data_IF_202125914069
#
_entry.id   IF_202125914069
#
_cell.length_a   1.000
_cell.length_b   1.000
_cell.length_c   1.000
_cell.angle_alpha   90.00
_cell.angle_beta   90.00
_cell.angle_gamma   90.00
#
_symmetry.space_group_name_H-M   'P 1'
#
loop_
_entity.id
_entity.type
_entity.pdbx_description
1 polymer ?
#
# COMPACT_ATOMS: atom_id res chain seq x y z
N UNK A 1 -15.98 -4.30 -8.00
CA UNK A 1 -14.79 -4.75 -8.90
C UNK A 1 -14.01 -5.58 -8.15
N UNK A 2 -12.95 -6.75 -7.88
CA UNK A 2 -11.75 -7.02 -7.66
C UNK A 2 -10.64 -7.10 -8.36
N UNK A 3 -9.62 -6.05 -8.36
CA UNK A 3 -8.51 -6.50 -9.10
C UNK A 3 -7.30 -7.52 -8.84
N UNK A 4 -7.00 -7.38 -9.61
CA UNK A 4 -5.55 -8.64 -10.16
C UNK A 4 -4.30 -8.08 -9.77
N UNK A 5 -3.45 -8.52 -9.30
CA UNK A 5 -1.87 -7.74 -9.02
C UNK A 5 -1.40 -7.40 -9.73
N UNK A 6 -1.76 -7.85 -11.12
CA UNK A 6 -1.34 -7.40 -12.38
C UNK A 6 -1.78 -5.48 -12.33
N UNK A 7 -3.34 -5.60 -11.84
CA UNK A 7 -4.51 -4.26 -11.92
C UNK A 7 -3.71 -3.56 -10.88
N UNK A 8 -3.53 -4.10 -9.78
CA UNK A 8 -2.67 -3.36 -8.81
C UNK A 8 -1.35 -2.39 -9.44
N UNK A 9 -0.95 -2.97 -10.17
CA UNK A 9 0.71 -2.25 -11.01
C UNK A 9 0.17 -1.46 -12.27
N UNK A 10 -0.55 -1.72 -12.62
CA UNK A 10 -1.76 -0.47 -13.81
C UNK A 10 -2.17 0.60 -12.82
N UNK A 11 -2.78 0.31 -11.10
CA UNK A 11 -3.16 1.41 -10.68
C UNK A 11 -2.60 2.09 -9.88
N UNK A 12 -1.71 2.00 -9.49
CA UNK A 12 -0.12 2.47 -8.89
C UNK A 12 0.16 3.56 -10.16
N UNK A 13 0.79 2.89 -11.16
CA UNK A 13 1.41 3.94 -12.25
C UNK A 13 0.21 5.24 -12.62
N UNK A 14 -1.00 4.64 -12.68
CA UNK A 14 -2.14 5.81 -12.80
C UNK A 14 -2.19 6.85 -11.60
N UNK A 15 -1.83 6.06 -10.62
CA UNK A 15 -1.88 7.44 -9.19
C UNK A 15 -0.81 7.99 -8.95
N UNK A 16 0.78 7.32 -9.47
CA UNK A 16 1.58 8.14 -9.56
C UNK A 16 1.88 9.26 -10.53
N UNK A 17 1.07 9.31 -12.17
CA UNK A 17 0.84 9.99 -13.24
C UNK A 17 0.00 11.02 -12.74
N UNK A 18 -1.36 10.73 -12.10
CA UNK A 18 -2.23 11.91 -11.16
C UNK A 18 -1.48 12.90 -10.54
N UNK A 19 -0.74 12.12 -9.65
CA UNK A 19 0.77 13.52 -8.92
C UNK A 19 1.74 13.58 -9.68
N UNK A 20 1.76 13.97 -10.74
CA UNK A 20 2.99 14.38 -11.69
C UNK A 20 4.32 13.97 -11.74
N UNK A 21 4.27 12.41 -11.25
CA UNK A 21 5.61 11.48 -11.07
C UNK A 21 5.82 11.65 -12.61
N UNK A 22 7.07 11.49 -12.98
CA UNK A 22 7.76 10.67 -14.09
C UNK A 22 7.73 9.18 -13.93
N UNK A 23 7.75 8.95 -15.11
CA UNK A 23 7.20 7.51 -15.77
C UNK A 23 8.39 7.02 -17.09
N UNK A 24 9.13 6.05 -16.87
CA UNK A 24 9.90 5.85 -17.71
C UNK A 24 8.53 4.75 -18.81
N UNK A 25 10.06 4.24 -19.61
CA UNK A 25 8.92 3.70 -20.99
C UNK A 25 8.69 2.32 -20.78
N UNK A 26 8.66 1.57 -19.96
CA UNK A 26 7.98 0.15 -19.32
C UNK A 26 6.58 1.06 -18.85
N UNK A 27 6.88 1.95 -17.60
CA UNK A 27 5.53 2.68 -16.58
C UNK A 27 4.50 3.06 -17.49
N UNK A 28 5.08 3.78 -18.59
CA UNK A 28 4.01 4.46 -19.98
C UNK A 28 3.13 3.81 -20.35
N UNK A 29 3.99 2.20 -20.99
CA UNK A 29 3.13 1.30 -21.74
C UNK A 29 1.90 0.83 -20.91
N UNK A 30 2.52 0.45 -19.98
CA UNK A 30 1.16 -0.75 -18.62
C UNK A 30 0.54 0.47 -18.64
N UNK A 31 0.85 2.10 -18.10
CA UNK A 31 -0.43 2.97 -18.08
C UNK A 31 -1.10 3.12 -19.57
N UNK A 32 -0.88 2.71 -20.68
CA UNK A 32 -1.41 2.87 -21.77
C UNK A 32 -2.34 1.78 -22.02
N UNK A 33 -1.30 0.65 -22.15
CA UNK A 33 -2.56 -0.58 -22.03
C UNK A 33 -3.47 -1.06 -21.25
N UNK A 34 -3.50 -0.28 -20.22
CA UNK A 34 -4.48 -0.41 -18.86
C UNK A 34 -5.70 -0.36 -19.00
N UNK A 35 -6.62 -0.89 -18.69
CA UNK A 35 -7.97 -1.37 -18.67
C UNK A 35 -8.30 -0.52 -17.95
N UNK A 36 -8.19 0.27 -16.58
CA UNK A 36 -8.45 1.16 -15.97
C UNK A 36 -8.88 2.86 -16.45
N UNK A 37 -8.23 2.56 -17.53
CA UNK A 37 -7.92 4.17 -17.22
C UNK A 37 -9.67 4.61 -17.94
N UNK A 38 -10.76 4.08 -18.16
CA UNK A 38 -11.91 4.28 -17.94
C UNK A 38 -12.76 4.96 -16.88
N UNK A 39 -11.48 4.59 -15.58
CA UNK A 39 -12.43 4.91 -14.03
C UNK A 39 -11.01 6.13 -14.00
N UNK A 40 -11.46 6.79 -13.28
CA UNK A 40 -11.44 8.07 -12.08
C UNK A 40 -9.99 7.56 -11.57
N UNK A 41 -8.57 8.29 -11.30
CA UNK A 41 -8.01 7.58 -10.06
C UNK A 41 -8.56 7.52 -8.34
N UNK A 42 -9.76 8.78 -8.41
CA UNK A 42 -10.46 8.88 -7.10
C UNK A 42 -11.59 7.95 -7.06
N UNK A 43 -11.99 6.94 -7.93
CA UNK A 43 -12.94 6.10 -8.16
C UNK A 43 -11.63 4.36 -8.03
N UNK A 44 -10.86 4.07 -8.46
CA UNK A 44 -9.90 3.27 -8.17
C UNK A 44 -10.02 3.13 -7.03
N UNK A 45 -9.39 4.03 -6.28
CA UNK A 45 -8.73 4.09 -4.96
C UNK A 45 -9.87 3.68 -3.91
N UNK A 46 -11.26 4.45 -4.05
CA UNK A 46 -12.24 3.62 -3.67
C UNK A 46 -12.59 2.93 -3.66
N UNK A 47 -12.84 1.69 -4.99
CA UNK A 47 -12.73 0.41 -5.39
C UNK A 47 -11.87 -0.36 -4.37
N UNK A 48 -10.63 0.06 -4.21
CA UNK A 48 -9.27 -0.84 -3.94
C UNK A 48 -9.43 -0.55 -2.41
N UNK A 49 -9.85 0.44 -1.41
CA UNK A 49 -10.25 0.70 -0.30
C UNK A 49 -11.16 -0.28 0.12
N UNK A 50 -12.49 -0.35 -0.27
CA UNK A 50 -13.89 -1.21 -0.15
C UNK A 50 -13.72 -2.36 -0.78
N UNK A 51 -12.79 -2.79 -1.41
CA UNK A 51 -12.06 -4.20 -1.56
C UNK A 51 -11.28 -4.61 -0.25
N UNK A 52 -10.52 -4.01 0.28
CA UNK A 52 -9.80 -4.08 1.47
C UNK A 52 -10.69 -4.17 2.87
N UNK A 53 -11.83 -3.40 2.49
CA UNK A 53 -12.26 -3.44 4.14
C UNK A 53 -13.39 -4.23 3.91
N UNK A 54 -13.60 -4.67 2.84
CA UNK A 54 -15.07 -6.07 2.77
C UNK A 54 -13.88 -7.48 3.22
N UNK A 55 -12.74 -7.35 3.06
CA UNK A 55 -12.09 -8.44 2.79
C UNK A 55 -12.15 -9.40 1.52
N UNK A 56 -12.48 -8.88 0.42
CA UNK A 56 -12.09 -9.50 -0.81
C UNK A 56 -11.14 -9.55 -1.52
N UNK A 57 -9.85 -9.28 -0.85
CA UNK A 57 -8.46 -9.67 -0.98
C UNK A 57 -7.89 -10.77 -0.01
N UNK A 58 -7.99 -11.89 0.24
CA UNK A 58 -7.89 -13.26 0.93
C UNK A 58 -6.60 -13.40 0.72
N UNK A 59 -5.53 -13.28 0.01
CA UNK A 59 -4.00 -13.77 0.19
C UNK A 59 -3.28 -12.27 0.33
N UNK A 60 -1.96 -12.85 1.17
CA UNK A 60 -1.24 -11.79 1.66
C UNK A 60 -0.29 -11.22 0.34
N UNK A 61 -0.50 -11.70 -0.67
CA UNK A 61 0.02 -10.67 -2.08
C UNK A 61 -0.61 -10.12 -2.96
N UNK A 62 -2.02 -10.42 -2.71
CA UNK A 62 -3.12 -9.34 -2.75
C UNK A 62 -3.39 -8.34 -2.32
N UNK A 63 -3.09 -8.49 -0.49
CA UNK A 63 -3.41 -6.99 -0.04
C UNK A 63 -2.28 -6.28 0.20
N UNK A 64 -0.53 -7.06 -0.02
CA UNK A 64 0.55 -6.12 -0.40
C UNK A 64 0.57 -5.33 -1.41
N UNK A 65 0.32 -5.98 -2.67
CA UNK A 65 0.14 -5.18 -3.86
C UNK A 65 -1.31 -4.01 -3.56
N UNK A 66 -1.90 -4.40 -3.22
CA UNK A 66 -3.53 -3.47 -2.84
C UNK A 66 -2.79 -2.00 -1.60
N UNK A 67 -2.05 -2.44 -0.72
CA UNK A 67 -1.61 -1.02 -0.13
C UNK A 67 -0.42 -0.42 -0.42
N UNK A 68 0.40 -1.20 -1.62
CA UNK A 68 1.34 -1.10 -2.17
C UNK A 68 0.85 0.31 -3.24
N UNK A 69 -0.63 -0.45 -4.06
CA UNK A 69 -1.13 0.50 -5.05
C UNK A 69 -1.50 2.25 -4.42
N UNK A 70 -2.08 1.63 -3.42
CA UNK A 70 -2.81 2.75 -2.27
C UNK A 70 -1.46 3.64 -1.94
N UNK A 71 -0.61 3.35 -1.59
CA UNK A 71 0.50 4.17 -1.16
C UNK A 71 1.30 4.90 -1.99
N UNK A 72 1.05 4.98 -3.45
CA UNK A 72 1.13 5.87 -4.44
C UNK A 72 -0.06 6.87 -4.85
N UNK A 73 -1.22 6.75 -4.21
CA UNK A 73 -2.04 7.66 -3.97
C UNK A 73 -1.53 9.25 -3.23
N UNK A 74 -0.53 9.30 -2.96
CA UNK A 74 -0.20 10.35 -2.02
C UNK A 74 -0.96 11.08 -0.95
N UNK A 75 -1.85 10.59 -0.79
CA UNK A 75 -3.29 11.21 -0.04
C UNK A 75 -3.12 10.42 0.88
N UNK A 76 -2.82 11.71 2.44
CA UNK A 76 -2.65 11.66 3.74
C UNK A 76 -4.05 11.47 4.31
N UNK A 77 -4.91 11.77 3.52
CA UNK A 77 -6.56 11.25 4.41
C UNK A 77 -6.63 10.01 4.33
N UNK A 78 -6.17 8.65 3.96
CA UNK A 78 -6.26 7.55 4.07
C UNK A 78 -5.34 7.01 4.83
N UNK A 79 -4.49 7.95 5.72
CA UNK A 79 -3.67 7.00 6.99
C UNK A 79 -4.52 6.54 7.78
N UNK A 80 -5.51 7.11 8.27
CA UNK A 80 -6.32 6.13 9.61
C UNK A 80 -6.73 4.94 8.66
N UNK A 81 -7.38 4.23 7.35
CA UNK A 81 -7.51 2.92 7.21
C UNK A 81 -6.13 2.47 6.96
N UNK A 82 -4.71 2.98 6.42
CA UNK A 82 -3.55 1.99 6.79
C UNK A 82 -3.25 1.40 7.99
N UNK A 83 -3.60 2.78 9.41
CA UNK A 83 -3.33 2.56 10.92
C UNK A 83 -4.33 1.28 10.91
N UNK A 84 -5.72 1.15 10.10
CA UNK A 84 -6.54 -0.04 10.96
C UNK A 84 -6.04 -1.24 10.07
N UNK A 85 -5.69 -1.32 8.77
CA UNK A 85 -4.76 -2.16 7.99
C UNK A 85 -3.84 -3.08 9.31
N UNK A 86 -2.94 -1.79 9.40
CA UNK A 86 -1.65 -2.27 10.18
C UNK A 86 -1.43 -3.50 11.50
N UNK A 87 -3.59 -2.75 12.32
CA UNK A 87 -3.61 -3.30 13.01
C UNK A 87 -4.16 -4.87 13.34
N UNK A 88 -5.00 -5.07 11.89
CA UNK A 88 -5.98 -6.24 11.65
C UNK A 88 -4.61 -7.03 11.16
N UNK A 89 -3.35 -6.46 10.22
CA UNK A 89 -2.69 -7.75 9.48
C UNK A 89 -1.22 -8.35 10.89
N UNK A 90 -1.40 -6.63 11.96
CA UNK A 90 -0.60 -7.05 13.10
C UNK A 90 -1.16 -8.54 14.09
N UNK A 91 -2.19 -8.37 13.84
CA UNK A 91 -3.27 -9.54 14.67
C UNK A 91 -3.29 -11.07 13.89
N UNK A 92 -2.80 -10.92 12.48
CA UNK A 92 -3.02 -11.96 11.80
C UNK A 92 -1.51 -12.75 11.83
N UNK A 93 -0.54 -12.11 12.41
CA UNK A 93 0.70 -11.87 12.13
C UNK A 93 1.25 -12.11 10.77
N UNK A 94 0.83 -11.24 9.97
CA UNK A 94 0.94 -11.52 8.35
C UNK A 94 2.38 -10.70 7.90
N UNK A 95 3.41 -10.98 7.85
CA UNK A 95 5.27 -10.31 7.41
C UNK A 95 5.01 -9.26 6.86
N UNK A 96 4.51 -10.10 5.69
CA UNK A 96 4.74 -9.25 4.24
C UNK A 96 3.70 -7.92 4.14
N UNK A 97 2.84 -8.40 4.43
CA UNK A 97 1.41 -7.09 4.61
C UNK A 97 1.94 -5.95 5.65
N UNK A 98 2.59 -6.47 6.68
CA UNK A 98 3.06 -5.72 8.05
C UNK A 98 4.11 -4.85 7.45
N UNK A 99 5.44 -5.10 6.64
CA UNK A 99 5.89 -4.10 5.90
C UNK A 99 5.98 -3.39 4.98
N UNK A 100 4.97 -3.61 4.21
CA UNK A 100 4.28 -2.94 2.93
C UNK A 100 3.72 -2.12 3.75
N UNK A 101 2.82 -1.94 4.57
CA UNK A 101 1.74 -0.92 5.66
C UNK A 101 3.14 0.03 5.97
N UNK A 102 4.18 -0.40 7.06
CA UNK A 102 5.08 0.28 7.55
C UNK A 102 5.95 1.51 6.20
N UNK A 103 6.18 0.71 5.16
CA UNK A 103 6.74 1.66 4.26
C UNK A 103 5.93 2.34 3.68
N UNK A 104 4.64 2.29 3.38
CA UNK A 104 3.43 3.67 3.20
C UNK A 104 3.11 4.50 4.27
N UNK A 105 3.63 4.04 5.10
CA UNK A 105 2.69 5.10 6.53
C UNK A 105 4.25 6.09 6.20
N UNK A 106 5.23 5.66 6.35
CA UNK A 106 6.93 6.17 6.67
C UNK A 106 6.65 6.91 5.27
N UNK A 107 6.25 6.21 3.95
CA UNK A 107 6.05 7.35 2.72
C UNK A 107 5.06 8.56 2.95
N UNK A 108 4.48 8.46 4.37
CA UNK A 108 3.51 10.10 4.44
C UNK A 108 3.75 10.47 5.53
N UNK A 109 4.89 10.43 5.79
CA UNK A 109 5.94 11.07 6.90
C UNK A 109 5.29 10.58 8.36
N UNK A 110 4.68 9.62 8.78
CA UNK A 110 4.36 8.76 9.80
C UNK A 110 5.70 8.39 10.86
N UNK A 111 6.66 8.12 10.50
CA UNK A 111 7.76 8.11 11.31
C UNK A 111 7.81 6.67 11.37
N UNK A 112 7.04 5.28 10.74
CA UNK A 112 6.93 4.43 11.23
C UNK A 112 7.36 2.98 11.69
N UNK A 113 8.78 3.47 11.11
CA UNK A 113 10.21 3.05 11.13
C UNK A 113 11.23 3.56 12.64
N UNK A 114 11.61 2.50 13.08
CA UNK A 114 12.67 3.19 14.55
C UNK A 114 13.91 3.76 13.74
N UNK A 115 13.94 5.10 14.38
CA UNK A 115 15.24 5.83 13.65
C UNK A 115 16.61 5.59 13.99
N UNK A 116 16.82 4.07 14.70
CA UNK A 116 18.02 3.46 15.29
C UNK A 116 17.95 2.40 14.37
N UNK A 117 17.18 2.34 13.82
CA UNK A 117 17.33 0.67 12.53
C UNK A 117 18.31 1.08 11.15
N UNK A 118 19.44 0.09 10.96
CA UNK A 118 20.44 0.72 10.22
C UNK A 118 19.75 -0.18 8.78
N UNK A 119 18.51 -0.81 8.48
CA UNK A 119 18.22 -1.92 7.65
C UNK A 119 16.47 -1.71 7.51
N UNK A 120 16.10 -1.70 6.03
CA UNK A 120 14.71 -1.87 6.09
C UNK A 120 14.21 -3.22 4.97
N UNK A 121 14.57 -4.09 5.61
CA UNK A 121 14.05 -4.96 4.94
C UNK A 121 13.30 -6.09 4.93
N UNK A 122 12.33 -6.67 4.20
CA UNK A 122 11.06 -7.41 4.54
C UNK A 122 11.10 -8.62 5.53
N UNK A 123 12.39 -9.71 5.14
CA UNK A 123 12.62 -10.67 6.09
C UNK A 123 13.59 -10.26 7.11
N UNK A 124 13.45 -9.32 7.87
CA UNK A 124 13.96 -8.61 8.74
C UNK A 124 12.71 -8.74 9.90
N UNK A 125 11.68 -10.02 9.98
CA UNK A 125 10.36 -9.95 10.24
C UNK A 125 9.97 -9.25 11.96
N UNK A 126 11.43 -9.60 12.37
CA UNK A 126 11.02 -9.60 13.83
C UNK A 126 11.21 -8.17 13.97
N UNK A 127 11.85 -7.32 13.22
CA UNK A 127 12.11 -5.89 13.93
C UNK A 127 10.99 -5.12 13.27
N UNK A 128 10.16 -5.98 12.03
CA UNK A 128 9.19 -5.09 11.24
C UNK A 128 7.83 -5.24 12.70
N UNK A 129 7.68 -6.25 12.94
CA UNK A 129 6.69 -6.16 14.36
C UNK A 129 6.82 -5.62 15.14
N UNK A 130 8.41 -5.66 16.22
CA UNK A 130 8.78 -4.36 16.65
C UNK A 130 7.60 -3.19 16.59
N UNK A 131 8.34 -2.47 15.63
CA UNK A 131 8.00 -1.21 14.58
C UNK A 131 6.56 -0.67 14.85
N UNK A 132 5.89 -1.83 13.62
CA UNK A 132 4.10 -1.80 13.72
C UNK A 132 3.95 -2.16 15.41
N UNK A 133 4.32 -2.89 16.10
CA UNK A 133 3.87 -2.57 17.76
C UNK A 133 4.03 -1.24 18.44
N UNK A 134 4.99 -0.52 18.09
CA UNK A 134 5.56 0.50 18.58
C UNK A 134 4.83 1.61 17.72
N UNK A 135 4.43 1.74 16.65
CA UNK A 135 3.78 2.71 15.88
C UNK A 135 2.15 2.07 16.01
N UNK A 136 1.68 1.33 16.46
CA UNK A 136 0.37 1.02 17.19
C UNK A 136 -0.41 1.46 18.29
N UNK A 137 0.83 1.73 19.09
CA UNK A 137 0.70 2.09 20.60
C UNK A 137 1.08 4.12 20.52
N UNK A 138 1.76 4.20 19.40
CA UNK A 138 2.03 5.68 20.17
C UNK A 138 1.07 6.76 18.87
N UNK A 139 0.31 6.29 18.30
CA UNK A 139 -0.12 6.65 16.92
C UNK A 139 -2.28 6.18 16.60
#
# INVERSE_FOLDING_TARGET
>A
MKLTNHQFIEAAFIFEKENGNRHDKYEKEVIKESNLLHLKPSELKTIIINGLNSGLYTKNNERTSAYWALSKTNDKSIIPEFKNWLKKEFNLKNETPIFQLLIALDRFDESAFDEKRNSRYFDETELNFRDAKNYLKNN
#
